data_IF_375749886553
#
_entry.id   IF_375749886553
#
_cell.length_a   1.000
_cell.length_b   1.000
_cell.length_c   1.000
_cell.angle_alpha   90.00
_cell.angle_beta   90.00
_cell.angle_gamma   90.00
#
_symmetry.space_group_name_H-M   'P 1'
#
loop_
_entity.id
_entity.type
_entity.pdbx_description
1 polymer ?
#
# COMPACT_ATOMS: atom_id res chain seq x y z
N UNK A 1 -7.39 -33.33 -5.87
CA UNK A 1 -6.21 -33.35 -6.99
C UNK A 1 -6.47 -31.68 -7.78
N UNK A 2 -4.93 -30.86 -7.15
CA UNK A 2 -5.19 -29.60 -7.35
C UNK A 2 -4.77 -29.85 -9.11
N UNK A 3 -5.32 -29.83 -10.21
CA UNK A 3 -5.56 -29.39 -11.69
C UNK A 3 -4.29 -28.43 -11.90
N UNK A 4 -3.47 -29.02 -12.87
CA UNK A 4 -2.15 -28.74 -13.21
C UNK A 4 -2.19 -27.34 -13.92
N UNK A 5 -1.32 -26.06 -12.64
CA UNK A 5 -1.68 -24.75 -12.77
C UNK A 5 -1.47 -24.54 -14.10
N UNK A 6 -2.45 -23.67 -15.16
CA UNK A 6 -2.15 -22.92 -15.72
C UNK A 6 -1.83 -21.96 -15.66
N UNK A 7 -1.35 -21.09 -16.85
CA UNK A 7 -0.43 -19.52 -17.29
C UNK A 7 -1.03 -18.59 -16.24
N UNK A 8 -0.12 -18.11 -15.41
CA UNK A 8 -0.75 -17.16 -14.37
C UNK A 8 -0.96 -15.48 -15.03
N UNK A 9 -2.15 -15.32 -15.31
CA UNK A 9 -1.74 -14.09 -16.16
C UNK A 9 -2.94 -13.17 -15.16
N UNK A 10 -2.05 -11.99 -14.88
CA UNK A 10 -2.63 -11.37 -13.74
C UNK A 10 -2.90 -9.79 -14.10
N UNK A 11 -4.36 -8.95 -13.81
CA UNK A 11 -4.71 -7.83 -14.12
C UNK A 11 -3.99 -7.06 -12.62
N UNK A 12 -3.16 -6.03 -12.38
CA UNK A 12 -3.25 -5.35 -10.66
C UNK A 12 -3.67 -4.15 -10.79
N UNK A 13 -4.40 -4.09 -9.73
CA UNK A 13 -5.25 -2.70 -9.38
C UNK A 13 -4.62 -2.23 -8.06
N UNK A 14 -4.23 -0.87 -8.98
CA UNK A 14 -3.49 0.32 -7.69
C UNK A 14 -4.46 1.06 -7.12
N UNK A 15 -5.62 1.05 -5.95
CA UNK A 15 -6.64 2.08 -5.48
C UNK A 15 -5.73 3.50 -5.26
N UNK A 16 -5.99 4.00 -5.81
CA UNK A 16 -5.51 5.47 -5.69
C UNK A 16 -6.41 6.70 -5.76
N UNK A 17 -7.43 6.59 -5.00
CA UNK A 17 -8.73 7.60 -5.03
C UNK A 17 -8.60 8.20 -3.55
N UNK A 18 -7.83 7.82 -2.94
CA UNK A 18 -7.59 7.89 -1.12
C UNK A 18 -7.30 9.11 -0.85
N UNK A 19 -7.45 10.33 -0.45
CA UNK A 19 -7.18 11.94 -0.33
C UNK A 19 -5.89 12.26 0.73
N UNK A 20 -5.52 11.00 1.63
CA UNK A 20 -4.01 11.09 2.23
C UNK A 20 -4.01 11.80 3.15
N UNK A 21 -4.98 11.81 4.26
CA UNK A 21 -5.21 12.60 5.03
C UNK A 21 -4.69 13.09 6.33
N UNK A 22 -3.63 11.47 6.47
CA UNK A 22 -2.74 10.99 7.29
C UNK A 22 -1.44 12.31 6.93
N UNK A 23 -0.74 12.36 5.92
CA UNK A 23 -0.17 12.69 5.22
C UNK A 23 0.05 14.00 4.72
N UNK A 24 -1.42 14.65 4.63
CA UNK A 24 -1.47 15.74 4.84
C UNK A 24 -1.17 16.55 6.26
N UNK A 25 -1.25 16.51 7.28
CA UNK A 25 -0.86 16.95 8.41
C UNK A 25 0.33 17.48 9.10
N UNK A 26 1.64 17.03 7.94
CA UNK A 26 2.63 16.94 9.18
C UNK A 26 4.12 17.31 7.77
N UNK A 27 3.38 18.20 6.89
CA UNK A 27 4.78 18.79 6.16
C UNK A 27 4.95 20.26 5.60
N UNK A 28 6.07 20.81 6.08
CA UNK A 28 6.75 22.13 5.12
C UNK A 28 6.26 21.52 3.64
N UNK A 29 6.08 22.73 3.23
CA UNK A 29 5.84 22.64 1.61
C UNK A 29 5.16 21.34 0.54
N UNK A 30 4.43 21.09 1.12
CA UNK A 30 3.27 20.17 0.14
C UNK A 30 2.49 21.44 -0.59
N UNK A 31 2.60 21.54 -1.85
CA UNK A 31 1.75 22.16 -2.59
C UNK A 31 0.37 21.68 -1.99
N UNK A 32 -0.74 22.88 -1.69
CA UNK A 32 -1.86 21.83 -0.88
C UNK A 32 -3.08 21.36 -2.09
N UNK A 33 -2.48 20.78 -2.38
CA UNK A 33 -3.57 19.95 -4.00
C UNK A 33 -2.39 18.37 -4.44
N UNK A 34 -1.46 17.57 -3.82
CA UNK A 34 -1.41 16.96 -4.30
C UNK A 34 -1.38 15.72 -3.77
N UNK A 35 -1.98 14.45 -3.74
CA UNK A 35 -1.85 13.07 -3.44
C UNK A 35 -0.83 13.07 -3.01
N UNK A 36 -0.72 11.54 -1.51
CA UNK A 36 0.07 11.25 -1.34
C UNK A 36 1.38 10.71 -2.25
N UNK A 37 0.51 9.92 -3.40
CA UNK A 37 1.05 8.94 -4.61
C UNK A 37 1.64 9.89 -5.14
N UNK A 38 1.31 11.12 -5.13
CA UNK A 38 2.08 11.82 -6.27
C UNK A 38 3.45 12.79 -5.35
N UNK A 39 3.79 12.56 -4.43
CA UNK A 39 4.88 12.60 -3.84
C UNK A 39 6.20 12.26 -4.61
N UNK A 40 7.15 12.93 -4.69
CA UNK A 40 8.25 13.11 -5.24
C UNK A 40 9.36 12.23 -4.07
N UNK A 41 9.47 10.76 -4.77
CA UNK A 41 10.77 9.82 -4.01
C UNK A 41 11.72 10.27 -5.28
N UNK A 42 12.99 10.71 -4.92
CA UNK A 42 13.91 10.35 -6.33
C UNK A 42 13.76 11.04 -7.25
N UNK A 43 13.39 12.46 -7.08
CA UNK A 43 12.42 13.53 -8.25
C UNK A 43 11.52 12.28 -9.12
N UNK A 44 10.64 11.48 -8.61
CA UNK A 44 9.68 10.39 -9.55
C UNK A 44 8.58 10.24 -8.51
N UNK A 45 7.40 10.77 -8.70
CA UNK A 45 5.81 9.87 -8.02
C UNK A 45 6.54 8.62 -7.93
N UNK A 46 5.77 8.44 -6.52
CA UNK A 46 5.83 7.14 -5.40
C UNK A 46 4.97 6.47 -6.50
N UNK A 47 3.50 6.32 -6.85
CA UNK A 47 2.97 5.29 -8.06
C UNK A 47 3.78 5.04 -9.29
N UNK A 48 4.68 6.02 -9.77
CA UNK A 48 5.35 5.54 -10.81
C UNK A 48 6.67 4.41 -10.22
N UNK A 49 7.12 4.44 -9.28
CA UNK A 49 8.04 3.47 -9.16
C UNK A 49 6.98 2.54 -8.62
N UNK A 50 5.98 2.25 -7.80
CA UNK A 50 4.76 1.17 -7.63
C UNK A 50 4.94 0.37 -9.57
N UNK A 51 4.28 1.04 -10.11
CA UNK A 51 3.81 0.53 -11.09
C UNK A 51 5.55 -0.05 -12.38
N UNK A 52 6.72 0.76 -12.39
CA UNK A 52 7.65 0.30 -12.74
C UNK A 52 8.17 -1.28 -12.14
N UNK A 53 8.25 -1.38 -10.62
CA UNK A 53 8.36 -2.54 -10.38
C UNK A 53 7.76 -3.86 -10.86
N UNK A 54 5.78 -3.29 -10.46
CA UNK A 54 5.32 -4.39 -11.18
C UNK A 54 5.63 -5.12 -12.79
N UNK A 55 5.79 -3.82 -13.12
CA UNK A 55 6.32 -4.35 -14.82
C UNK A 55 6.94 -5.12 -14.88
N UNK A 56 8.06 -5.21 -13.87
CA UNK A 56 9.19 -6.17 -14.02
C UNK A 56 9.15 -7.54 -14.57
N UNK A 57 7.65 -8.00 -14.40
CA UNK A 57 7.15 -9.50 -14.77
C UNK A 57 5.48 -9.97 -15.55
N UNK A 58 6.47 -10.97 -16.63
CA UNK A 58 5.73 -11.10 -17.60
C UNK A 58 4.36 -11.75 -17.14
N UNK A 59 4.09 -11.91 -16.39
CA UNK A 59 2.81 -12.61 -15.88
C UNK A 59 1.51 -11.40 -15.27
N UNK A 60 1.99 -10.52 -15.47
CA UNK A 60 1.46 -8.64 -15.01
C UNK A 60 0.95 -8.18 -16.41
N UNK A 61 -0.05 -8.84 -17.11
CA UNK A 61 -0.48 -8.05 -18.28
C UNK A 61 -1.12 -6.70 -18.53
N UNK A 62 -1.91 -6.40 -17.27
CA UNK A 62 -2.97 -5.21 -16.75
C UNK A 62 -2.13 -4.77 -15.55
N UNK A 63 -2.09 -2.86 -16.19
CA UNK A 63 -2.28 -2.38 -14.36
C UNK A 63 -3.48 -1.26 -15.19
N UNK A 64 -4.57 -1.41 -13.94
CA UNK A 64 -5.26 -0.47 -13.72
C UNK A 64 -5.22 0.47 -12.61
N UNK A 65 -4.62 2.17 -12.69
CA UNK A 65 -4.71 3.20 -11.90
C UNK A 65 -5.89 3.47 -11.75
N UNK A 66 -6.76 3.37 -10.39
CA UNK A 66 -8.28 3.91 -10.08
C UNK A 66 -7.98 5.20 -8.83
N UNK A 67 -8.23 5.98 -9.42
CA UNK A 67 -8.15 7.59 -8.83
C UNK A 67 -9.41 7.90 -8.69
N UNK A 68 -9.41 8.71 -7.96
CA UNK A 68 -10.69 9.53 -7.19
C UNK A 68 -11.50 9.81 -8.31
N UNK A 69 -12.71 10.12 -8.88
CA UNK A 69 -13.59 10.47 -10.45
C UNK A 69 -13.54 11.78 -10.39
N UNK A 70 -13.49 12.75 -9.57
CA UNK A 70 -13.33 14.17 -9.82
C UNK A 70 -12.13 14.20 -10.30
N UNK A 71 -10.56 13.65 -10.17
CA UNK A 71 -9.27 13.91 -10.67
C UNK A 71 -9.01 13.01 -11.66
N UNK A 72 -9.65 12.34 -12.36
CA UNK A 72 -9.79 11.72 -13.85
C UNK A 72 -8.86 12.69 -14.65
N UNK A 73 -9.72 13.39 -14.72
CA UNK A 73 -9.18 14.77 -16.08
C UNK A 73 -7.93 15.08 -15.83
N UNK A 74 -8.07 16.01 -14.69
CA UNK A 74 -6.64 16.80 -14.19
C UNK A 74 -5.65 15.24 -13.80
N UNK A 75 -5.40 14.03 -13.73
CA UNK A 75 -4.29 13.00 -13.76
C UNK A 75 -4.58 12.77 -15.49
N UNK A 76 -5.16 12.42 -16.10
CA UNK A 76 -4.63 12.17 -17.17
C UNK A 76 -4.24 13.12 -18.24
N UNK A 77 -4.73 14.63 -17.90
CA UNK A 77 -4.00 15.52 -18.30
C UNK A 77 -2.32 15.56 -17.85
N UNK A 78 -1.81 15.80 -16.79
CA UNK A 78 -0.62 15.43 -16.09
C UNK A 78 0.30 14.27 -16.28
N UNK A 79 -0.65 13.04 -15.72
CA UNK A 79 -0.11 11.75 -15.81
C UNK A 79 -0.54 11.28 -16.98
N UNK A 80 -1.04 11.04 -18.18
CA UNK A 80 -1.88 10.20 -19.12
C UNK A 80 -1.03 9.82 -19.92
N UNK A 81 0.54 10.79 -20.51
CA UNK A 81 1.14 10.29 -21.56
C UNK A 81 2.60 9.40 -20.87
N UNK A 82 2.35 9.90 -19.39
CA UNK A 82 3.55 8.74 -18.63
C UNK A 82 2.69 7.30 -18.52
N UNK A 83 1.82 7.38 -18.17
CA UNK A 83 1.13 6.10 -18.17
C UNK A 83 0.75 4.96 -18.94
N UNK A 84 0.32 5.92 -20.43
CA UNK A 84 0.11 4.76 -21.38
C UNK A 84 1.60 4.82 -22.21
N UNK A 85 2.44 5.11 -21.71
CA UNK A 85 3.24 4.68 -22.69
C UNK A 85 4.20 3.35 -21.46
N UNK A 86 3.89 3.40 -20.29
CA UNK A 86 3.83 2.35 -19.21
C UNK A 86 2.78 0.77 -19.20
N UNK A 87 1.86 1.43 -20.31
CA UNK A 87 0.71 0.23 -20.40
C UNK A 87 -0.18 0.35 -19.31
N UNK A 88 -0.22 1.60 -18.89
CA UNK A 88 -1.37 1.73 -17.16
C UNK A 88 -2.55 2.24 -17.69
N UNK A 89 -3.81 1.16 -17.74
CA UNK A 89 -5.01 2.23 -17.97
C UNK A 89 -5.67 3.12 -16.53
N UNK A 90 -5.91 4.10 -16.52
CA UNK A 90 -6.32 5.13 -15.84
C UNK A 90 -8.17 4.79 -15.65
N UNK A 91 -8.70 4.93 -14.89
CA UNK A 91 -9.85 4.57 -14.26
C UNK A 91 -10.55 5.44 -13.34
N UNK A 92 -12.08 5.62 -13.11
CA UNK A 92 -12.13 6.13 -11.86
C UNK A 92 -12.61 5.16 -10.85
N UNK A 93 -12.05 5.61 -9.64
CA UNK A 93 -12.29 4.71 -8.61
C UNK A 93 -13.68 4.93 -7.55
N UNK A 94 -13.98 4.84 -6.20
CA UNK A 94 -14.67 5.30 -5.39
C UNK A 94 -14.43 6.76 -4.93
N UNK A 95 -15.86 7.06 -4.08
CA UNK A 95 -15.42 8.45 -3.15
C UNK A 95 -15.20 8.14 -1.97
N UNK A 96 -15.23 7.40 -1.15
CA UNK A 96 -15.81 7.06 -0.17
C UNK A 96 -14.39 5.71 0.55
N UNK A 97 -14.57 5.23 -0.05
CA UNK A 97 -13.86 3.81 0.95
C UNK A 97 -12.76 3.21 -0.51
N UNK A 98 -11.97 2.93 0.55
CA UNK A 98 -11.00 2.02 -0.68
C UNK A 98 -11.41 0.92 -1.30
N UNK A 99 -12.57 0.00 -0.47
CA UNK A 99 -12.75 -1.30 -1.50
C UNK A 99 -14.06 -1.03 -2.50
N UNK A 100 -14.27 0.43 -2.59
CA UNK A 100 -15.28 0.40 -3.38
C UNK A 100 -14.57 0.96 -5.17
N UNK A 101 -13.20 1.80 -4.69
CA UNK A 101 -12.26 1.68 -5.10
C UNK A 101 -11.52 0.38 -6.35
N UNK A 102 -11.63 -0.04 -5.67
CA UNK A 102 -11.02 -1.67 -6.01
C UNK A 102 -12.33 -2.40 -6.59
N UNK A 103 -13.62 -2.75 -6.13
CA UNK A 103 -14.68 -2.69 -6.67
C UNK A 103 -14.97 -2.33 -7.73
N UNK A 104 -14.97 -1.29 -8.44
CA UNK A 104 -15.15 -0.63 -9.76
C UNK A 104 -14.28 -0.71 -10.83
N UNK A 105 -12.85 -1.02 -10.49
CA UNK A 105 -11.47 -1.17 -11.16
C UNK A 105 -12.03 -2.57 -11.25
N UNK A 106 -12.08 -3.75 -10.37
CA UNK A 106 -12.51 -4.94 -10.80
C UNK A 106 -13.54 -5.00 -12.31
N UNK A 107 -14.51 -4.59 -12.30
CA UNK A 107 -14.95 -4.29 -13.40
C UNK A 107 -14.72 -4.14 -14.54
N UNK A 108 -13.18 -3.85 -14.50
CA UNK A 108 -12.69 -3.18 -15.76
C UNK A 108 -11.40 -4.07 -16.32
N UNK A 109 -11.41 -5.51 -15.45
CA UNK A 109 -10.30 -6.34 -15.64
C UNK A 109 -10.55 -6.88 -16.51
N UNK A 110 -9.00 -7.27 -17.09
CA UNK A 110 -8.99 -7.86 -18.78
C UNK A 110 -9.97 -9.63 -18.31
N UNK A 111 -11.10 -9.59 -19.05
CA UNK A 111 -11.46 -10.98 -19.19
C UNK A 111 -10.59 -12.08 -19.38
N UNK A 112 -9.36 -12.13 -19.62
CA UNK A 112 -7.98 -12.99 -19.95
C UNK A 112 -7.38 -13.12 -18.88
N UNK A 113 -7.11 -12.05 -18.43
CA UNK A 113 -6.68 -12.45 -16.55
C UNK A 113 -7.35 -13.89 -15.67
N UNK A 114 -6.38 -14.38 -15.11
CA UNK A 114 -7.22 -15.77 -14.51
C UNK A 114 -6.74 -15.10 -13.08
N UNK A 115 -5.78 -14.22 -12.31
CA UNK A 115 -5.98 -13.59 -11.38
C UNK A 115 -5.77 -12.35 -11.13
N UNK A 116 -5.95 -11.38 -10.43
CA UNK A 116 -6.08 -9.82 -10.13
C UNK A 116 -4.76 -10.05 -8.89
N UNK A 117 -4.17 -9.01 -9.13
CA UNK A 117 -3.51 -8.59 -7.63
C UNK A 117 -4.16 -6.98 -7.22
N UNK A 118 -4.33 -6.72 -6.43
CA UNK A 118 -4.44 -5.70 -5.40
C UNK A 118 -2.86 -4.80 -4.72
N UNK A 119 -2.13 -3.89 -5.39
CA UNK A 119 -1.31 -3.29 -4.65
C UNK A 119 -1.47 -1.89 -4.27
N UNK A 120 -1.29 -1.39 -3.19
CA UNK A 120 -1.27 -0.20 -2.31
C UNK A 120 -0.25 1.08 -3.48
N UNK A 121 -0.70 1.59 -4.25
CA UNK A 121 -0.12 2.33 -4.89
C UNK A 121 1.07 3.72 -4.38
N UNK A 122 0.66 3.13 -3.22
CA UNK A 122 1.63 4.08 -1.98
C UNK A 122 2.92 3.13 -1.46
N UNK A 123 2.88 1.99 -2.13
CA UNK A 123 4.22 0.71 -2.10
C UNK A 123 5.15 1.11 -2.69
N UNK A 124 6.36 2.22 -3.26
CA UNK A 124 6.51 2.30 -4.58
C UNK A 124 8.07 1.07 -4.65
N UNK A 125 8.20 0.33 -3.55
CA UNK A 125 9.25 -0.93 -3.84
C UNK A 125 8.47 -2.19 -4.04
N UNK A 126 8.33 -3.06 -4.95
CA UNK A 126 7.70 -4.24 -4.66
C UNK A 126 9.54 -4.80 -5.45
N UNK A 127 10.13 -5.81 -4.62
CA UNK A 127 11.19 -6.76 -4.84
C UNK A 127 10.54 -7.72 -5.57
N UNK A 128 11.79 -8.06 -6.62
CA UNK A 128 11.60 -9.19 -7.74
C UNK A 128 11.06 -10.53 -7.48
N UNK A 129 11.94 -10.93 -6.14
CA UNK A 129 11.62 -11.66 -5.91
C UNK A 129 10.63 -12.19 -5.21
N UNK A 130 10.16 -11.19 -4.15
CA UNK A 130 8.48 -11.21 -3.93
C UNK A 130 7.43 -11.28 -4.51
N UNK A 131 7.72 -10.61 -6.12
CA UNK A 131 6.84 -10.87 -6.72
C UNK A 131 6.59 -12.55 -7.52
N UNK A 132 8.21 -13.08 -7.40
CA UNK A 132 8.55 -14.68 -8.08
C UNK A 132 7.31 -15.39 -6.78
N UNK A 133 7.56 -15.01 -5.46
CA UNK A 133 7.09 -16.19 -4.68
C UNK A 133 5.65 -15.57 -4.47
N UNK A 134 4.90 -14.70 -4.84
CA UNK A 134 3.69 -14.09 -5.05
C UNK A 134 2.80 -15.22 -6.26
N UNK A 135 3.47 -15.20 -7.54
CA UNK A 135 3.28 -15.72 -8.68
C UNK A 135 3.18 -17.15 -8.76
N UNK A 136 4.30 -17.73 -7.83
CA UNK A 136 4.67 -19.23 -7.65
C UNK A 136 3.14 -19.77 -6.41
N UNK A 137 3.51 -18.87 -5.72
CA UNK A 137 2.24 -19.30 -4.97
C UNK A 137 0.56 -19.14 -5.41
N UNK A 138 0.58 -17.96 -6.23
CA UNK A 138 -0.72 -17.94 -6.93
C UNK A 138 -1.13 -19.10 -7.86
N UNK A 139 -0.29 -19.60 -8.42
CA UNK A 139 -0.26 -21.71 -9.12
C UNK A 139 -1.28 -22.26 -8.45
N UNK A 140 -0.88 -22.57 -6.98
CA UNK A 140 -1.69 -23.54 -6.12
C UNK A 140 -2.47 -22.87 -5.32
N UNK A 141 -2.81 -21.74 -5.23
CA UNK A 141 -3.48 -21.05 -4.16
C UNK A 141 -4.37 -19.88 -4.47
N UNK A 142 -5.71 -19.61 -4.65
CA UNK A 142 -6.57 -19.10 -5.25
C UNK A 142 -6.72 -17.63 -4.25
N UNK A 143 -6.02 -17.65 -3.05
CA UNK A 143 -5.46 -16.28 -1.89
C UNK A 143 -4.16 -16.20 -1.97
N UNK A 144 -3.37 -15.55 -1.92
CA UNK A 144 -1.88 -15.33 -1.35
C UNK A 144 -2.08 -13.96 -1.01
N UNK A 145 -1.16 -13.79 0.08
CA UNK A 145 -0.27 -12.02 0.39
C UNK A 145 0.72 -12.52 1.14
N UNK A 146 1.21 -11.24 0.79
CA UNK A 146 2.81 -11.00 1.52
C UNK A 146 2.83 -10.69 2.93
N UNK A 147 3.63 -11.50 4.05
CA UNK A 147 3.46 -11.00 5.43
C UNK A 147 4.92 -10.96 5.86
N UNK A 148 4.87 -9.98 6.65
CA UNK A 148 6.03 -10.22 7.51
C UNK A 148 5.95 -10.45 9.06
N UNK A 149 6.55 -11.30 9.46
CA UNK A 149 6.49 -11.63 11.46
C UNK A 149 6.87 -10.18 12.35
N UNK A 150 5.99 -9.91 13.03
CA UNK A 150 5.72 -8.98 13.90
C UNK A 150 6.60 -8.82 15.07
N UNK A 151 7.71 -7.78 14.53
CA UNK A 151 8.71 -7.80 15.91
C UNK A 151 8.87 -7.17 16.71
N UNK A 152 7.56 -6.44 16.95
CA UNK A 152 7.92 -5.22 18.27
C UNK A 152 6.87 -5.84 19.24
N UNK A 153 6.60 -5.47 20.63
CA UNK A 153 5.98 -6.13 21.01
C UNK A 153 4.34 -5.15 21.22
N UNK A 154 2.98 -6.09 20.65
CA UNK A 154 1.81 -5.58 20.39
C UNK A 154 1.25 -5.13 21.91
N UNK A 155 0.52 -4.11 21.87
CA UNK A 155 -0.02 -3.71 23.02
C UNK A 155 -1.37 -3.35 22.90
N UNK A 156 -2.67 -3.46 23.22
CA UNK A 156 -4.17 -3.36 23.04
C UNK A 156 -3.92 -1.72 24.04
N UNK A 157 -4.74 -0.89 23.23
CA UNK A 157 -4.56 0.53 24.30
C UNK A 157 -6.49 0.84 24.00
N UNK A 158 -6.61 1.30 25.26
CA UNK A 158 -7.68 1.95 25.90
C UNK A 158 -7.86 3.42 25.44
N UNK A 159 -8.91 4.22 25.55
CA UNK A 159 -9.18 5.29 25.20
C UNK A 159 -7.79 6.35 26.11
N UNK A 160 -8.34 7.65 26.08
CA UNK A 160 -6.96 8.61 26.72
C UNK A 160 -7.01 8.77 27.76
N UNK A 161 -5.67 8.22 28.72
CA UNK A 161 -5.61 8.32 29.79
C UNK A 161 -6.01 9.46 30.44
N UNK A 162 -7.08 9.43 31.73
CA UNK A 162 -7.41 10.27 32.20
C UNK A 162 -6.13 10.95 32.89
N UNK A 163 -6.15 12.54 32.57
CA UNK A 163 -5.52 13.44 33.43
C UNK A 163 -5.28 13.76 35.02
N UNK A 164 -4.54 12.63 35.04
CA UNK A 164 -4.13 12.17 36.66
C UNK A 164 -2.82 11.75 36.90
N UNK A 165 -1.85 12.49 36.21
CA UNK A 165 -0.91 12.56 36.66
C UNK A 165 -0.58 14.29 36.63
N UNK A 166 -0.91 14.47 38.10
CA UNK A 166 -0.47 16.05 38.08
C UNK A 166 0.86 16.42 37.57
N UNK A 167 1.10 17.07 36.74
CA UNK A 167 2.63 17.66 36.50
C UNK A 167 2.64 18.35 37.47
N UNK A 168 3.98 17.73 37.74
CA UNK A 168 4.89 18.95 38.71
C UNK A 168 5.40 20.57 38.80
N UNK A 169 5.10 20.56 37.17
CA UNK A 169 4.83 21.90 36.65
C UNK A 169 3.11 22.64 36.67
N UNK A 170 2.72 21.98 37.69
CA UNK A 170 1.26 22.80 37.74
C UNK A 170 1.16 23.81 38.52
N UNK A 171 2.33 24.69 39.02
CA UNK A 171 2.35 25.53 39.64
C UNK A 171 3.29 26.87 38.75
N UNK A 172 2.97 26.70 37.57
CA UNK A 172 2.92 27.37 36.77
C UNK A 172 1.86 28.75 36.38
N UNK A 173 2.34 29.89 36.50
CA UNK A 173 1.27 31.18 36.29
C UNK A 173 1.07 30.98 35.13
N UNK A 174 -0.94 31.48 35.24
CA UNK A 174 -1.67 31.43 34.43
C UNK A 174 -0.99 32.09 33.14
N UNK A 175 -0.28 33.25 32.62
CA UNK A 175 0.68 34.03 31.94
C UNK A 175 1.48 32.74 31.29
N UNK A 176 2.39 32.05 31.39
CA UNK A 176 3.29 30.88 31.40
C UNK A 176 2.85 30.12 30.42
N UNK A 177 1.31 29.46 30.97
CA UNK A 177 0.29 28.86 30.21
C UNK A 177 0.12 29.30 28.80
N UNK A 178 -0.46 30.85 28.61
CA UNK A 178 -0.73 31.48 27.59
C UNK A 178 0.61 31.61 26.65
N UNK A 179 1.17 32.10 27.17
CA UNK A 179 2.73 31.82 26.24
C UNK A 179 3.51 30.34 25.85
N UNK A 180 3.50 29.35 26.65
CA UNK A 180 3.46 28.11 26.29
C UNK A 180 2.79 27.85 24.48
N UNK A 181 1.05 28.13 24.68
CA UNK A 181 -0.05 28.04 24.01
C UNK A 181 0.03 29.18 23.18
N UNK A 182 0.90 30.03 22.91
CA UNK A 182 1.04 30.72 21.48
C UNK A 182 2.61 30.65 20.71
N UNK A 183 3.45 29.80 21.34
CA UNK A 183 4.48 29.16 21.26
C UNK A 183 4.48 27.96 20.14
N UNK A 184 3.13 26.94 20.71
CA UNK A 184 2.73 25.59 19.77
C UNK A 184 2.73 25.93 18.55
N UNK A 185 3.46 25.75 16.98
CA UNK A 185 3.08 25.71 16.26
C UNK A 185 1.50 25.29 15.51
N UNK A 186 1.03 25.58 14.97
CA UNK A 186 -0.24 25.67 14.62
C UNK A 186 -0.68 23.98 13.54
N UNK A 187 -0.97 22.86 14.82
CA UNK A 187 -0.78 21.70 14.00
C UNK A 187 -0.10 20.87 14.84
N UNK A 188 0.07 21.36 16.14
CA UNK A 188 1.13 20.09 17.35
C UNK A 188 0.05 19.79 18.19
N UNK A 189 -0.13 18.21 17.60
CA UNK A 189 -1.22 17.20 18.51
C UNK A 189 -0.85 17.21 19.74
N UNK A 190 -1.34 17.23 20.10
CA UNK A 190 -0.51 17.10 21.89
C UNK A 190 -0.17 15.55 21.73
N UNK A 191 0.65 14.83 22.30
CA UNK A 191 0.48 13.21 22.19
C UNK A 191 -0.63 12.71 22.81
N UNK A 192 -1.67 12.27 22.42
CA UNK A 192 -2.32 11.76 23.13
C UNK A 192 -2.52 10.61 24.13
N UNK A 193 -1.90 10.45 25.35
CA UNK A 193 -1.54 9.61 26.51
C UNK A 193 -3.11 8.11 26.34
N UNK A 194 -2.70 7.42 25.79
CA UNK A 194 -3.48 5.83 25.99
C UNK A 194 -3.05 4.93 27.25
N UNK A 195 -3.95 4.37 27.96
CA UNK A 195 -3.92 3.47 29.01
C UNK A 195 -3.61 2.31 28.27
N UNK A 196 -2.45 1.23 28.44
CA UNK A 196 -2.31 -0.14 27.60
C UNK A 196 -3.13 -1.22 28.62
N UNK A 197 -3.82 -1.43 27.59
CA UNK A 197 -5.28 -2.93 28.42
C UNK A 197 -4.42 -4.05 28.70
N UNK A 198 -3.53 -4.35 27.35
CA UNK A 198 -3.34 -5.70 27.61
C UNK A 198 -2.11 -5.96 26.44
N UNK A 199 -1.10 -6.99 26.75
CA UNK A 199 -0.01 -7.25 25.63
C UNK A 199 -0.66 -8.15 25.21
N UNK A 200 -0.77 -8.40 23.84
CA UNK A 200 -1.57 -9.10 22.61
C UNK A 200 0.07 -10.13 22.48
N UNK A 201 -0.35 -11.21 22.18
CA UNK A 201 0.71 -12.43 22.06
C UNK A 201 1.13 -12.03 20.28
N UNK A 202 2.26 -12.05 20.47
CA UNK A 202 2.48 -11.68 18.60
C UNK A 202 3.16 -13.06 17.71
N UNK A 203 3.35 -14.33 18.26
CA UNK A 203 3.70 -15.53 18.12
C UNK A 203 2.72 -15.93 16.79
N UNK A 204 1.54 -15.76 16.64
CA UNK A 204 0.74 -16.36 15.32
C UNK A 204 0.61 -15.05 14.45
N UNK A 205 0.76 -13.50 14.95
CA UNK A 205 0.27 -12.45 14.46
C UNK A 205 1.56 -12.04 13.17
N UNK A 206 1.51 -11.67 12.23
CA UNK A 206 1.42 -11.08 10.82
C UNK A 206 1.34 -9.89 10.14
N UNK A 207 2.01 -8.98 9.92
CA UNK A 207 1.94 -7.74 9.41
C UNK A 207 1.74 -8.14 7.67
N UNK A 208 0.33 -7.91 7.25
CA UNK A 208 0.29 -8.21 5.85
C UNK A 208 0.87 -6.88 4.69
N UNK A 209 1.28 -7.13 3.58
CA UNK A 209 1.80 -6.23 2.76
C UNK A 209 0.72 -6.53 1.50
N UNK A 210 1.44 -5.47 0.41
CA UNK A 210 0.48 -5.63 -0.66
C UNK A 210 1.89 -5.81 -2.18
N UNK A 211 1.60 -6.96 -3.34
CA UNK A 211 0.46 -7.11 -3.70
C UNK A 211 -0.39 -8.40 -2.94
N UNK A 212 -1.77 -8.25 -3.12
CA UNK A 212 -1.99 -9.41 -2.28
C UNK A 212 -3.09 -9.91 -4.10
N UNK A 213 -2.57 -11.74 -3.80
CA UNK A 213 -3.07 -11.72 -5.21
C UNK A 213 -4.10 -12.23 -5.20
N UNK A 214 -5.54 -12.75 -5.53
CA UNK A 214 -6.66 -13.44 -5.64
C UNK A 214 -7.06 -14.12 -7.30
N UNK A 215 -7.04 -15.62 -7.29
CA UNK A 215 -8.04 -16.07 -8.73
C UNK A 215 -9.43 -14.66 -9.08
N UNK A 216 -8.97 -14.45 -9.88
CA UNK A 216 -10.35 -13.51 -10.35
C UNK A 216 -11.15 -13.81 -10.03
N UNK A 217 -12.05 -15.03 -10.29
CA UNK A 217 -13.13 -15.47 -9.52
C UNK A 217 -13.69 -15.34 -7.90
N UNK A 218 -12.59 -15.82 -7.51
CA UNK A 218 -12.95 -15.95 -6.12
C UNK A 218 -12.38 -14.16 -5.86
N UNK A 219 -12.05 -13.59 -6.10
CA UNK A 219 -12.29 -12.21 -5.45
C UNK A 219 -13.32 -11.57 -6.18
N UNK A 220 -14.09 -11.62 -7.48
CA UNK A 220 -15.11 -11.27 -8.13
C UNK A 220 -16.43 -11.74 -6.89
N UNK A 221 -16.34 -12.90 -6.45
CA UNK A 221 -17.54 -13.63 -5.27
C UNK A 221 -17.26 -12.88 -4.22
N UNK A 222 -16.16 -12.81 -3.85
CA UNK A 222 -15.94 -11.62 -2.05
C UNK A 222 -16.47 -10.26 -2.90
N UNK A 223 -16.45 -9.69 -3.21
CA UNK A 223 -16.98 -8.27 -3.62
C UNK A 223 -18.32 -8.25 -4.17
N UNK A 224 -18.30 -9.53 -4.97
CA UNK A 224 -20.13 -9.66 -4.71
C UNK A 224 -20.91 -9.50 -3.56
N UNK A 225 -20.69 -10.43 -2.86
CA UNK A 225 -21.09 -10.51 -1.59
C UNK A 225 -20.96 -9.64 -0.40
N UNK A 226 -19.83 -8.94 -0.58
CA UNK A 226 -19.76 -7.26 0.24
C UNK A 226 -21.27 -6.68 -0.12
N UNK A 227 -21.05 -6.60 -1.46
CA UNK A 227 -22.54 -5.44 -2.43
C UNK A 227 -23.88 -6.14 -1.87
N UNK A 228 -24.16 -7.29 -1.90
CA UNK A 228 -25.47 -7.89 -1.42
C UNK A 228 -25.69 -7.24 0.42
N UNK A 229 -24.52 -7.56 0.67
CA UNK A 229 -24.66 -7.10 2.22
C UNK A 229 -23.38 -6.77 2.88
N UNK A 230 -23.30 -5.11 3.02
CA UNK A 230 -22.12 -4.75 3.38
C UNK A 230 -21.83 -4.98 4.78
N UNK A 231 -23.12 -5.11 5.05
CA UNK A 231 -22.29 -5.19 7.17
C UNK A 231 -22.06 -4.18 7.76
N UNK A 232 -20.64 -4.76 8.21
CA UNK A 232 -20.06 -3.51 9.27
C UNK A 232 -18.38 -3.31 8.55
N UNK A 233 -18.79 -2.14 7.22
CA UNK A 233 -17.56 -1.81 6.59
C UNK A 233 -16.39 -1.44 7.26
N UNK A 234 -16.52 -1.12 7.90
CA UNK A 234 -15.12 -0.60 8.94
C UNK A 234 -14.09 -2.12 9.48
N UNK A 235 -14.71 -3.31 9.41
CA UNK A 235 -13.65 -4.15 9.37
C UNK A 235 -13.27 -4.88 7.59
N UNK A 236 -13.28 -4.14 7.03
CA UNK A 236 -13.33 -4.28 5.60
C UNK A 236 -11.39 -2.86 4.89
N UNK A 237 -10.16 -4.14 5.81
CA UNK A 237 -9.26 -3.15 6.15
C UNK A 237 -8.04 -3.94 5.34
N UNK A 238 -8.62 -4.39 3.98
CA UNK A 238 -7.55 -5.38 3.36
C UNK A 238 -9.02 -5.87 1.86
N UNK A 239 -8.29 -6.71 1.19
CA UNK A 239 -8.92 -7.16 0.12
C UNK A 239 -8.82 -8.89 0.51
N UNK A 240 -7.68 -9.12 1.40
CA UNK A 240 -7.83 -10.81 2.49
C UNK A 240 -9.10 -10.81 2.94
N UNK A 241 -9.81 -9.93 3.89
CA UNK A 241 -10.34 -9.70 4.97
C UNK A 241 -11.88 -10.11 3.81
N UNK A 242 -12.00 -9.88 2.72
CA UNK A 242 -13.48 -9.85 2.12
C UNK A 242 -13.35 -11.43 2.11
N UNK A 243 -12.12 -12.12 1.31
CA UNK A 243 -12.08 -13.50 0.91
C UNK A 243 -12.49 -14.05 2.25
N UNK A 244 -11.88 -14.12 3.90
CA UNK A 244 -11.83 -14.28 4.88
C UNK A 244 -13.09 -14.64 5.31
N UNK A 245 -13.88 -13.39 4.94
CA UNK A 245 -15.45 -13.16 5.33
C UNK A 245 -16.50 -14.03 4.36
N UNK A 246 -15.86 -14.91 3.36
CA UNK A 246 -16.49 -16.36 2.47
C UNK A 246 -16.19 -17.34 3.55
N UNK A 247 -15.15 -17.57 4.60
CA UNK A 247 -14.69 -18.57 4.88
C UNK A 247 -13.73 -19.17 4.02
N UNK A 248 -12.93 -18.42 2.94
CA UNK A 248 -12.15 -18.82 2.20
C UNK A 248 -10.12 -19.38 2.65
N UNK A 249 -9.66 -20.10 2.47
CA UNK A 249 -8.56 -19.95 3.07
C UNK A 249 -7.41 -18.37 2.10
N UNK A 250 -6.87 -17.74 2.63
CA UNK A 250 -5.75 -16.87 2.18
C UNK A 250 -4.27 -17.44 2.85
N UNK A 251 -3.23 -17.68 2.00
CA UNK A 251 -2.04 -18.24 1.72
C UNK A 251 -1.36 -17.43 2.80
N UNK A 252 0.00 -17.08 3.05
CA UNK A 252 1.02 -15.95 3.32
C UNK A 252 1.92 -16.47 3.09
N UNK A 253 2.60 -15.62 1.79
CA UNK A 253 4.52 -16.04 1.71
C UNK A 253 5.23 -15.15 2.11
N UNK A 254 6.43 -15.34 2.65
CA UNK A 254 7.40 -14.16 2.59
C UNK A 254 7.01 -12.88 2.71
N UNK A 255 6.84 -12.08 3.23
CA UNK A 255 7.52 -10.59 2.75
C UNK A 255 8.36 -10.10 2.55
N UNK A 256 8.40 -8.36 2.45
CA UNK A 256 9.66 -8.20 2.60
C UNK A 256 9.73 -7.05 3.08
N UNK A 257 11.21 -6.68 3.56
CA UNK A 257 11.11 -5.22 4.67
C UNK A 257 11.32 -4.05 3.74
N UNK A 258 12.06 -4.04 2.47
CA UNK A 258 11.79 -2.41 1.53
C UNK A 258 10.78 -2.82 1.28
N UNK A 259 9.54 -3.33 0.90
CA UNK A 259 8.22 -3.36 0.81
C UNK A 259 7.35 -2.27 1.64
N UNK A 260 7.76 -1.24 1.93
CA UNK A 260 7.69 -0.40 2.87
C UNK A 260 6.02 0.64 2.54
N UNK A 261 5.14 1.16 2.78
CA UNK A 261 4.45 1.82 2.73
C UNK A 261 4.45 3.17 2.92
N UNK A 262 4.66 4.51 2.33
CA UNK A 262 4.84 5.54 2.47
C UNK A 262 3.27 5.98 3.30
N UNK A 263 3.93 6.19 4.66
CA UNK A 263 2.19 6.47 5.16
C UNK A 263 2.55 7.77 6.29
N UNK A 264 3.48 8.36 6.30
CA UNK A 264 3.57 9.84 6.82
C UNK A 264 5.30 10.49 5.83
N UNK A 265 5.41 11.47 6.47
CA UNK A 265 6.04 12.45 5.61
C UNK A 265 7.53 11.49 6.30
N UNK A 266 7.82 12.03 7.17
CA UNK A 266 9.16 10.56 7.64
C UNK A 266 9.94 9.29 6.79
N UNK A 267 8.92 8.48 6.68
CA UNK A 267 8.94 7.57 5.71
C UNK A 267 9.75 7.77 4.30
N UNK A 268 9.57 8.94 3.50
CA UNK A 268 9.89 9.33 2.36
C UNK A 268 11.58 9.44 2.18
N UNK A 269 12.17 9.83 3.28
CA UNK A 269 13.65 9.66 3.57
C UNK A 269 14.33 8.15 3.14
N UNK A 270 13.62 7.44 4.36
CA UNK A 270 14.10 6.02 4.39
C UNK A 270 13.28 4.84 3.12
N UNK A 271 12.29 5.59 2.38
CA UNK A 271 11.91 5.12 0.90
C UNK A 271 13.08 5.85 0.28
N UNK A 272 13.36 6.99 0.20
CA UNK A 272 14.47 7.69 -1.03
C UNK A 272 15.69 6.84 -1.21
N UNK A 273 16.07 6.62 0.04
CA UNK A 273 17.66 5.87 0.25
C UNK A 273 17.39 4.46 -0.34
N UNK A 274 15.93 3.46 -0.05
CA UNK A 274 15.63 2.26 -0.29
C UNK A 274 16.06 2.06 -1.93
N UNK A 275 15.38 2.98 -2.48
CA UNK A 275 15.05 3.28 -3.89
C UNK A 275 16.54 3.32 -4.96
N UNK A 276 17.31 4.51 -4.09
CA UNK A 276 18.80 4.54 -4.27
C UNK A 276 19.80 3.74 -4.12
N UNK A 277 19.63 3.08 -3.64
CA UNK A 277 20.40 1.62 -2.84
C UNK A 277 20.29 0.20 -4.24
N UNK A 278 18.81 0.60 -4.16
CA UNK A 278 17.80 -0.36 -5.22
C UNK A 278 19.14 -0.29 -6.74
N UNK A 279 18.80 1.20 -7.30
CA UNK A 279 19.37 1.62 -8.38
C UNK A 279 20.44 1.40 -8.61
N UNK A 280 21.32 1.98 -7.62
CA UNK A 280 23.07 1.35 -7.43
C UNK A 280 23.50 0.27 -7.66
N UNK A 281 22.67 -0.48 -6.78
CA UNK A 281 22.90 -2.23 -6.73
C UNK A 281 22.59 -2.79 -8.53
N UNK A 282 21.85 -2.56 -8.58
CA UNK A 282 21.03 -2.62 -10.75
C UNK A 282 22.28 -2.46 -10.97
N UNK A 283 22.91 -0.76 -11.01
CA UNK A 283 23.40 0.00 -12.39
C UNK A 283 25.16 -1.32 -12.13
N UNK A 284 25.36 -1.39 -10.95
CA UNK A 284 26.54 -2.75 -10.70
C UNK A 284 26.62 -3.88 -11.08
N UNK A 285 25.06 -4.48 -11.45
CA UNK A 285 24.95 -5.83 -11.92
C UNK A 285 25.17 -5.68 -13.48
N UNK A 286 24.52 -4.76 -13.89
CA UNK A 286 24.48 -4.28 -15.53
C UNK A 286 25.79 -4.34 -16.01
N UNK A 287 26.72 -3.29 -15.25
CA UNK A 287 27.89 -3.38 -15.55
C UNK A 287 29.04 -4.27 -15.46
N UNK A 288 28.78 -5.37 -14.39
CA UNK A 288 29.53 -6.53 -14.77
C UNK A 288 29.11 -7.39 -15.28
N UNK A 289 27.84 -7.62 -16.03
CA UNK A 289 27.39 -8.41 -16.63
C UNK A 289 28.16 -8.08 -18.02
N UNK A 290 27.89 -6.52 -18.10
CA UNK A 290 28.43 -5.85 -19.36
C UNK A 290 29.90 -6.20 -19.89
N UNK A 291 30.51 -6.85 -18.83
CA UNK A 291 31.63 -6.83 -18.57
C UNK A 291 32.48 -8.15 -18.96
N UNK A 292 31.83 -9.36 -18.57
CA UNK A 292 31.35 -11.00 -18.87
C UNK A 292 30.49 -11.41 -19.96
N UNK A 293 29.50 -10.75 -20.72
CA UNK A 293 28.90 -10.98 -21.18
C UNK A 293 29.46 -11.51 -22.60
N UNK A 294 30.48 -10.69 -23.12
CA UNK A 294 31.16 -11.22 -24.72
C UNK A 294 32.18 -12.16 -25.24
N UNK A 295 31.95 -13.45 -24.54
CA UNK A 295 32.87 -14.06 -24.22
C UNK A 295 31.91 -15.69 -24.88
N UNK A 296 30.58 -15.59 -25.10
CA UNK A 296 29.93 -16.68 -26.41
C UNK A 296 29.89 -16.05 -27.87
N UNK A 297 31.03 -15.88 -28.74
CA UNK A 297 30.68 -16.42 -30.01
C UNK A 297 31.78 -17.76 -30.30
#
# INVERSE_FOLDING_TARGET
MPERGGAVLISVILPAAGVGQRFRGAGRDAEASASKIEYLLDRRPVFLHAIDALRTRPEIGQVLMAVHPERVDEFRLRWGEVLADRGVRLVAGGTRERWETVSLALQQVDPESTHVAVHDAARPIVPADLLDRLIRAARRWPAVVPALPVSDTLKRVGDAAPATIADPAEDTDQADRIFAAIQEPPGHVSPQHRTIIETVPRADLVAVQTPQVFSRPLLERAYAALLQDPGDTRRITDDASLVEALGEPVVTVDGHGSNLKLTRPEDADLLTALIQQTSQRQAKRDAVADLFGDDED
#
